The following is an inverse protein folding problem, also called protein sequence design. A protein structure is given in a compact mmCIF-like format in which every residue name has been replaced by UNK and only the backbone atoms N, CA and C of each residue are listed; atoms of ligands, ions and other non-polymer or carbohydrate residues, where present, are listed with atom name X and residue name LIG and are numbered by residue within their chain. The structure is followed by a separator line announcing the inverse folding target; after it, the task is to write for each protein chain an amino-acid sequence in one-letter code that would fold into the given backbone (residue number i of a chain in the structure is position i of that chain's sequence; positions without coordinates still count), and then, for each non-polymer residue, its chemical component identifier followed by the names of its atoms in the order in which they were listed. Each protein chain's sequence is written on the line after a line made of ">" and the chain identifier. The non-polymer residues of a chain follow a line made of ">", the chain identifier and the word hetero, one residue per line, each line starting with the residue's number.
data_IF_593801650443
#
_entry.id   IF_593801650443
#
_cell.length_a   1.000
_cell.length_b   1.000
_cell.length_c   1.000
_cell.angle_alpha   90.00
_cell.angle_beta   90.00
_cell.angle_gamma   90.00
#
_symmetry.space_group_name_H-M   'P 1'
#
loop_
_entity.id
_entity.type
_entity.pdbx_description
1 polymer ?
#
# COMPACT_ATOMS: atom_id res chain seq x y z
N UNK A 1 -36.15 15.22 5.51
CA UNK A 1 -36.50 13.67 4.77
C UNK A 1 -35.60 14.34 3.84
N UNK A 2 -34.47 13.08 3.45
CA UNK A 2 -33.87 12.89 2.29
C UNK A 2 -34.57 12.26 0.90
N UNK A 3 -34.47 12.24 -0.06
CA UNK A 3 -34.92 11.94 -1.31
C UNK A 3 -34.92 10.45 -1.56
N UNK A 4 -36.03 9.85 -2.09
CA UNK A 4 -36.21 8.22 -2.11
C UNK A 4 -34.84 8.64 -3.27
N UNK A 5 -34.00 7.35 -2.99
CA UNK A 5 -33.15 6.90 -4.39
C UNK A 5 -33.44 6.19 -5.82
N UNK A 6 -34.72 5.93 -5.81
CA UNK A 6 -35.38 5.59 -6.99
C UNK A 6 -36.66 6.72 -7.61
N UNK A 7 -36.96 7.17 -6.27
CA UNK A 7 -38.26 7.84 -7.71
C UNK A 7 -38.27 9.40 -7.13
N UNK A 8 -37.37 9.88 -5.86
CA UNK A 8 -36.99 11.23 -5.82
C UNK A 8 -37.88 11.87 -4.57
N UNK A 9 -39.22 11.38 -4.32
CA UNK A 9 -40.21 11.80 -3.41
C UNK A 9 -39.50 11.14 -1.58
N UNK A 10 -39.88 12.36 -1.39
CA UNK A 10 -39.41 11.95 0.27
C UNK A 10 -38.98 10.09 1.28
N UNK A 11 -37.95 10.05 1.27
CA UNK A 11 -37.65 8.67 1.90
C UNK A 11 -37.88 8.72 3.44
N UNK A 12 -38.26 7.86 3.98
CA UNK A 12 -37.75 7.19 5.43
C UNK A 12 -37.45 6.25 5.70
N UNK A 13 -36.80 5.54 4.88
CA UNK A 13 -36.39 4.30 5.18
C UNK A 13 -34.67 4.51 4.47
N UNK A 14 -33.80 4.31 5.37
CA UNK A 14 -32.79 4.02 5.12
C UNK A 14 -31.54 2.90 4.85
N UNK A 15 -30.99 2.61 3.40
CA UNK A 15 -30.19 1.52 3.47
C UNK A 15 -29.63 0.80 4.83
N UNK A 16 -30.11 -0.47 4.85
CA UNK A 16 -29.55 -1.09 6.60
C UNK A 16 -27.55 -1.20 6.31
N UNK A 17 -27.47 -1.24 5.20
CA UNK A 17 -25.84 -1.07 4.93
C UNK A 17 -25.16 -0.03 4.82
N UNK A 18 -25.10 0.77 3.74
CA UNK A 18 -24.54 2.21 3.93
C UNK A 18 -25.50 3.10 4.31
N UNK A 19 -26.51 3.38 5.12
CA UNK A 19 -27.57 4.30 5.65
C UNK A 19 -27.75 5.43 4.95
N UNK A 20 -27.09 5.62 4.02
CA UNK A 20 -26.91 6.62 2.84
C UNK A 20 -27.96 6.95 2.03
N UNK A 21 -28.24 5.91 1.45
CA UNK A 21 -29.45 5.91 0.73
C UNK A 21 -30.78 6.05 1.22
N UNK A 22 -31.28 6.64 0.86
CA UNK A 22 -33.28 6.63 1.70
C UNK A 22 -33.84 6.00 0.05
N UNK A 23 -35.31 5.51 1.09
CA UNK A 23 -36.32 5.13 0.07
C UNK A 23 -37.42 5.47 0.66
N UNK A 24 -38.83 5.49 0.01
CA UNK A 24 -40.21 5.83 0.79
C UNK A 24 -40.33 4.57 0.80
N UNK A 25 -40.23 2.96 0.16
CA UNK A 25 -40.86 1.74 0.28
C UNK A 25 -39.59 0.90 0.30
N UNK A 26 -40.13 -0.33 1.04
CA UNK A 26 -38.94 -1.28 0.44
C UNK A 26 -39.09 -1.93 -0.36
N UNK A 27 -39.93 -1.91 -1.47
CA UNK A 27 -39.96 -1.98 -2.80
C UNK A 27 -39.13 -1.26 -3.66
N UNK A 28 -39.10 0.39 -3.68
CA UNK A 28 -37.77 1.02 -3.93
C UNK A 28 -36.45 0.62 -3.97
N UNK A 29 -36.31 0.45 -2.47
CA UNK A 29 -35.15 -0.38 -2.47
C UNK A 29 -35.03 -1.72 -3.11
N UNK A 30 -35.68 -2.55 -2.98
CA UNK A 30 -35.49 -3.65 -4.01
C UNK A 30 -34.92 -3.10 -5.44
N UNK A 31 -35.36 -2.27 -5.84
CA UNK A 31 -35.77 -2.44 -7.43
C UNK A 31 -34.52 -1.17 -7.69
N UNK A 32 -33.53 -0.50 -7.02
CA UNK A 32 -32.18 -0.07 -6.88
C UNK A 32 -31.90 -0.86 -6.43
N UNK A 33 -31.82 -1.73 -5.81
CA UNK A 33 -30.92 -2.91 -5.21
C UNK A 33 -29.48 -3.28 -6.33
N UNK A 34 -29.77 -3.57 -7.58
CA UNK A 34 -28.99 -3.21 -8.48
C UNK A 34 -27.83 -2.58 -9.02
N UNK A 35 -28.88 -1.38 -8.58
CA UNK A 35 -28.17 -0.21 -9.30
C UNK A 35 -27.06 0.65 -8.18
N UNK A 36 -27.75 0.47 -6.93
CA UNK A 36 -27.07 1.12 -5.55
C UNK A 36 -26.18 0.28 -5.23
N UNK A 37 -25.80 -1.15 -5.67
CA UNK A 37 -25.03 -1.73 -4.84
C UNK A 37 -23.09 -1.31 -4.79
N UNK A 38 -23.10 -0.86 -6.21
CA UNK A 38 -21.61 -0.45 -6.27
C UNK A 38 -21.30 0.95 -5.86
N UNK A 39 -22.46 1.45 -5.29
CA UNK A 39 -22.56 3.19 -4.49
C UNK A 39 -23.08 2.73 -2.81
N UNK A 40 -23.42 1.69 -2.24
CA UNK A 40 -23.71 0.86 -1.49
C UNK A 40 -22.70 0.81 -0.48
N UNK A 41 -21.86 2.29 0.08
CA UNK A 41 -20.17 2.22 0.90
C UNK A 41 -21.28 2.60 2.12
N UNK A 42 -20.50 1.98 3.86
CA UNK A 42 -20.78 2.26 4.57
C UNK A 42 -19.31 3.75 5.45
N UNK A 43 -19.25 4.09 4.45
CA UNK A 43 -17.80 5.30 4.51
C UNK A 43 -17.75 6.43 3.70
N UNK A 44 -17.40 7.16 3.79
CA UNK A 44 -17.33 8.29 2.93
C UNK A 44 -16.01 9.08 3.06
N UNK A 45 -15.46 9.47 1.93
CA UNK A 45 -14.22 10.80 1.88
C UNK A 45 -14.54 11.90 2.63
N UNK A 46 -13.67 11.90 3.69
CA UNK A 46 -13.55 13.50 4.20
C UNK A 46 -12.40 14.31 3.95
N UNK A 47 -11.91 15.38 4.64
CA UNK A 47 -10.33 15.87 4.65
C UNK A 47 -10.91 17.21 5.70
N UNK A 48 -9.28 16.58 6.53
CA UNK A 48 -9.15 17.31 8.01
C UNK A 48 -7.65 18.15 8.06
N UNK A 49 -7.68 18.71 8.75
CA UNK A 49 -5.91 20.08 8.66
C UNK A 49 -5.16 18.37 9.09
N UNK A 50 -5.22 17.90 10.26
CA UNK A 50 -4.59 16.73 10.82
C UNK A 50 -4.19 15.78 9.93
N UNK A 51 -5.37 15.19 9.60
CA UNK A 51 -5.00 14.00 8.48
C UNK A 51 -4.78 14.23 7.04
N UNK A 52 -5.16 15.11 6.72
CA UNK A 52 -5.57 15.37 4.93
C UNK A 52 -6.89 14.28 4.72
N UNK A 53 -6.89 14.16 3.50
CA UNK A 53 -8.12 13.01 2.76
C UNK A 53 -8.11 11.58 3.74
N UNK A 54 -9.33 11.08 3.93
CA UNK A 54 -9.38 9.65 4.77
C UNK A 54 -10.81 9.50 4.52
N UNK A 55 -10.93 8.23 5.08
CA UNK A 55 -12.20 7.78 5.23
C UNK A 55 -12.79 7.86 6.56
N UNK A 56 -14.72 8.26 6.51
CA UNK A 56 -15.32 8.41 7.66
C UNK A 56 -16.53 7.02 8.19
N UNK A 57 -16.43 6.57 8.58
CA UNK A 57 -17.68 5.40 8.99
C UNK A 57 -19.43 6.31 8.87
N UNK A 58 -19.96 5.90 7.98
CA UNK A 58 -21.01 6.60 7.67
C UNK A 58 -22.30 5.51 8.55
N UNK A 59 -21.89 4.70 9.50
CA UNK A 59 -22.67 3.99 10.48
C UNK A 59 -21.77 2.88 11.16
N UNK A 60 -22.31 2.29 12.60
CA UNK A 60 -21.70 1.47 12.90
C UNK A 60 -21.62 -0.13 12.09
N UNK A 61 -20.13 -0.37 12.29
CA UNK A 61 -19.90 -1.49 11.69
C UNK A 61 -19.34 -2.28 12.13
N UNK A 62 -19.94 -3.55 12.39
CA UNK A 62 -19.59 -5.22 13.31
C UNK A 62 -18.48 -5.53 12.34
N UNK A 63 -17.62 -5.92 13.42
CA UNK A 63 -16.91 -7.00 13.60
C UNK A 63 -17.02 -7.77 12.15
N UNK A 64 -15.82 -7.95 11.82
CA UNK A 64 -15.95 -8.64 10.15
C UNK A 64 -16.77 -8.37 9.10
N UNK A 65 -17.32 -7.30 9.17
CA UNK A 65 -17.56 -6.81 7.77
C UNK A 65 -17.06 -6.27 6.94
N UNK A 66 -16.76 -6.53 5.98
CA UNK A 66 -16.06 -5.94 4.84
C UNK A 66 -16.31 -4.80 4.66
N UNK A 67 -15.51 -3.68 4.73
CA UNK A 67 -16.12 -1.98 4.26
C UNK A 67 -15.44 -1.76 2.76
N UNK A 68 -14.14 -2.14 2.46
CA UNK A 68 -13.82 -2.46 0.79
C UNK A 68 -13.03 -3.72 0.31
N UNK A 69 -13.63 -3.33 -0.63
CA UNK A 69 -12.85 -4.46 -1.66
C UNK A 69 -11.52 -4.03 -2.63
N UNK A 70 -10.64 -4.06 -2.95
CA UNK A 70 -9.75 -3.18 -4.13
C UNK A 70 -8.51 -4.15 -5.06
N UNK A 71 -8.71 -3.93 -6.23
CA UNK A 71 -7.19 -4.87 -6.83
C UNK A 71 -6.10 -3.76 -6.96
N UNK A 72 -4.69 -4.39 -6.84
CA UNK A 72 -3.86 -3.14 -6.44
C UNK A 72 -3.21 -2.69 -7.74
N UNK A 73 -3.09 -1.50 -7.76
CA UNK A 73 -2.53 -0.67 -8.71
C UNK A 73 -1.17 -1.65 -9.48
N UNK A 74 -0.51 -1.76 -8.55
CA UNK A 74 1.14 -1.94 -8.84
C UNK A 74 1.17 -3.72 -7.82
N UNK A 75 1.93 -4.68 -8.89
CA UNK A 75 2.08 -5.44 -8.06
C UNK A 75 3.63 -6.49 -9.28
N UNK A 76 4.97 -5.63 -8.04
CA UNK A 76 6.22 -6.14 -8.12
C UNK A 76 6.88 -6.84 -7.28
N UNK A 77 7.89 -7.11 -7.19
CA UNK A 77 8.90 -7.46 -6.53
C UNK A 77 9.51 -5.79 -5.35
N UNK A 78 10.09 -6.18 -4.54
CA UNK A 78 10.20 -4.86 -3.78
C UNK A 78 11.73 -5.04 -3.77
N UNK A 79 12.58 -4.17 -2.92
CA UNK A 79 14.48 -4.33 -3.07
C UNK A 79 14.97 -5.61 -2.11
N UNK A 80 14.07 -5.77 -0.85
CA UNK A 80 14.40 -6.82 -0.35
C UNK A 80 13.72 -8.19 -0.45
N UNK A 81 13.19 -8.18 -1.26
CA UNK A 81 12.14 -9.46 -1.67
C UNK A 81 13.56 -10.64 -2.12
N UNK A 82 13.20 -11.96 -2.53
CA UNK A 82 13.64 -12.77 -3.28
C UNK A 82 13.35 -12.60 -4.64
N UNK A 83 14.36 -13.78 -5.58
CA UNK A 83 14.07 -13.29 -6.90
C UNK A 83 12.81 -13.93 -7.06
N UNK A 84 11.61 -13.40 -7.73
CA UNK A 84 10.22 -14.27 -7.98
C UNK A 84 10.30 -14.03 -9.73
N UNK A 85 9.85 -15.07 -10.45
CA UNK A 85 8.73 -14.74 -11.63
C UNK A 85 8.35 -13.76 -11.98
N UNK A 86 8.85 -12.51 -13.19
CA UNK A 86 8.22 -11.72 -13.65
C UNK A 86 6.98 -11.84 -14.58
N UNK A 87 6.58 -13.15 -14.73
CA UNK A 87 4.98 -13.24 -15.33
C UNK A 87 4.09 -13.66 -14.35
N UNK A 88 4.67 -15.01 -13.57
CA UNK A 88 3.89 -15.61 -12.93
C UNK A 88 4.11 -15.33 -10.99
N UNK A 89 4.88 -14.64 -10.98
CA UNK A 89 5.50 -14.09 -9.21
C UNK A 89 5.97 -15.05 -8.35
N UNK A 90 6.17 -16.50 -8.90
CA UNK A 90 6.37 -17.50 -8.22
C UNK A 90 7.91 -17.40 -7.83
N UNK A 91 8.30 -17.71 -6.28
CA UNK A 91 9.74 -17.90 -6.24
C UNK A 91 10.56 -18.39 -6.84
N UNK A 92 11.61 -17.60 -7.58
CA UNK A 92 13.02 -18.20 -8.07
C UNK A 92 13.75 -18.98 -6.87
N UNK A 93 14.50 -20.02 -7.10
CA UNK A 93 14.84 -20.71 -5.63
C UNK A 93 16.37 -21.18 -6.53
N UNK A 94 15.93 -21.17 -7.58
CA UNK A 94 17.57 -22.40 -7.94
C UNK A 94 18.61 -21.12 -8.75
N UNK A 95 19.66 -21.69 -8.79
CA UNK A 95 20.69 -20.41 -8.91
C UNK A 95 21.01 -20.74 -10.39
N UNK A 96 20.62 -21.33 -11.38
CA UNK A 96 20.53 -21.66 -13.06
C UNK A 96 19.36 -21.33 -13.41
N UNK A 97 18.59 -20.18 -13.00
CA UNK A 97 17.65 -19.74 -12.91
C UNK A 97 17.65 -19.16 -14.49
N UNK A 98 16.19 -19.58 -15.43
CA UNK A 98 15.75 -18.94 -16.63
C UNK A 98 15.58 -17.26 -16.79
N UNK A 99 16.11 -16.94 -17.81
CA UNK A 99 15.87 -15.47 -18.13
C UNK A 99 15.10 -15.06 -19.07
N UNK A 100 14.60 -13.99 -19.41
CA UNK A 100 13.85 -14.02 -20.83
C UNK A 100 14.74 -13.93 -21.90
N UNK A 101 14.46 -14.21 -23.14
CA UNK A 101 15.12 -13.97 -24.28
C UNK A 101 15.25 -12.94 -25.13
N UNK A 102 14.97 -12.40 -24.41
CA UNK A 102 15.23 -10.77 -25.10
C UNK A 102 15.14 -9.85 -24.20
N UNK A 103 14.92 -9.78 -23.06
CA UNK A 103 15.28 -8.67 -22.06
C UNK A 103 16.14 -9.06 -20.83
N UNK A 104 16.19 -10.69 -20.70
CA UNK A 104 17.55 -11.28 -20.20
C UNK A 104 16.59 -11.02 -18.33
N UNK A 105 15.44 -10.43 -18.10
CA UNK A 105 15.29 -10.29 -16.73
C UNK A 105 14.25 -11.65 -16.42
N UNK A 106 14.67 -12.14 -14.95
CA UNK A 106 13.93 -13.09 -14.42
C UNK A 106 12.81 -13.98 -15.21
N UNK A 107 13.05 -15.20 -15.49
CA UNK A 107 11.08 -15.92 -15.47
C UNK A 107 11.34 -17.20 -15.69
N UNK A 108 10.71 -18.03 -15.21
CA UNK A 108 10.45 -19.35 -14.91
C UNK A 108 10.42 -20.43 -15.08
N UNK A 109 10.23 -19.80 -17.17
CA UNK A 109 10.03 -20.58 -18.58
C UNK A 109 9.57 -19.80 -19.59
N UNK A 110 9.69 -19.91 -21.24
CA UNK A 110 9.06 -19.40 -22.07
C UNK A 110 7.90 -18.69 -22.27
N UNK A 111 7.06 -19.70 -21.27
CA UNK A 111 5.69 -19.32 -20.99
C UNK A 111 5.48 -17.51 -20.34
N UNK A 112 6.17 -17.53 -19.30
CA UNK A 112 6.22 -16.65 -18.04
C UNK A 112 6.76 -15.27 -19.25
N UNK A 113 8.08 -15.67 -19.94
CA UNK A 113 8.73 -14.74 -21.32
C UNK A 113 7.41 -14.10 -21.94
N UNK A 114 6.51 -14.43 -22.53
CA UNK A 114 5.49 -14.14 -23.17
C UNK A 114 3.88 -13.56 -22.05
N UNK A 115 4.18 -13.43 -20.80
CA UNK A 115 2.91 -13.50 -20.11
C UNK A 115 3.15 -11.89 -20.56
N UNK A 116 1.26 -11.54 -19.89
CA UNK A 116 0.45 -10.42 -19.95
C UNK A 116 1.42 -9.56 -18.96
N UNK A 117 1.93 -10.08 -17.90
CA UNK A 117 2.82 -9.33 -16.61
C UNK A 117 3.59 -8.75 -17.04
N UNK A 118 4.51 -9.16 -17.84
CA UNK A 118 6.05 -8.72 -18.46
C UNK A 118 6.20 -8.39 -20.03
N UNK A 119 5.53 -8.49 -20.63
CA UNK A 119 5.49 -8.08 -22.45
C UNK A 119 5.43 -6.56 -22.67
N UNK A 120 4.72 -5.45 -21.35
CA UNK A 120 5.24 -4.09 -21.47
C UNK A 120 6.68 -3.80 -20.71
N UNK A 121 6.90 -4.69 -19.73
CA UNK A 121 8.50 -3.81 -19.50
C UNK A 121 9.50 -4.51 -20.41
N UNK A 122 9.01 -5.79 -20.77
CA UNK A 122 10.35 -6.42 -22.00
C UNK A 122 10.90 -5.39 -22.69
N UNK A 123 10.32 -4.23 -23.67
CA UNK A 123 11.13 -3.74 -24.99
C UNK A 123 11.59 -2.44 -23.76
N UNK A 124 11.25 -2.28 -22.70
CA UNK A 124 12.06 -1.36 -22.02
C UNK A 124 13.66 -1.65 -21.51
N UNK A 125 13.20 -3.05 -20.75
CA UNK A 125 14.42 -3.77 -20.14
C UNK A 125 15.71 -4.46 -21.15
N UNK A 126 14.52 -4.72 -22.38
CA UNK A 126 15.83 -4.91 -23.69
C UNK A 126 17.01 -3.72 -23.91
N UNK A 127 16.42 -2.60 -23.51
CA UNK A 127 17.81 -1.60 -23.61
C UNK A 127 18.49 -1.55 -22.90
N UNK A 128 18.71 -2.25 -21.86
CA UNK A 128 19.81 -2.71 -21.15
C UNK A 128 20.62 -3.30 -21.21
N UNK A 129 21.29 -3.18 -22.84
CA UNK A 129 22.10 -4.22 -23.17
C UNK A 129 23.34 -4.59 -22.50
N UNK A 130 24.01 -3.70 -21.74
CA UNK A 130 25.05 -3.92 -20.42
C UNK A 130 24.72 -5.08 -19.69
N UNK A 131 23.67 -5.27 -19.32
CA UNK A 131 22.95 -5.99 -18.19
C UNK A 131 23.25 -5.39 -16.73
N UNK A 132 23.21 -4.25 -16.39
CA UNK A 132 23.01 -3.72 -15.25
C UNK A 132 22.36 -3.36 -14.22
N UNK A 133 20.85 -4.00 -14.73
CA UNK A 133 19.56 -3.73 -13.93
C UNK A 133 19.74 -5.27 -13.34
N UNK A 134 19.95 -5.74 -14.39
CA UNK A 134 19.76 -7.46 -14.02
C UNK A 134 20.30 -7.98 -13.00
N UNK A 135 19.32 -8.81 -12.42
CA UNK A 135 20.13 -9.97 -11.01
C UNK A 135 20.88 -10.62 -11.50
N UNK A 136 22.30 -10.98 -10.98
CA UNK A 136 23.10 -12.31 -11.30
C UNK A 136 22.94 -12.92 -10.53
N UNK A 137 22.38 -13.21 -9.30
CA UNK A 137 22.88 -14.11 -8.56
C UNK A 137 21.14 -14.27 -7.40
N UNK A 138 20.44 -15.29 -7.21
CA UNK A 138 19.35 -15.12 -6.18
C UNK A 138 20.01 -14.96 -5.05
N UNK A 139 18.59 -14.36 -4.54
CA UNK A 139 18.74 -14.06 -3.41
C UNK A 139 18.14 -12.08 -3.40
N UNK A 140 18.63 -11.22 -2.33
CA UNK A 140 18.13 -9.81 -1.97
C UNK A 140 18.65 -9.22 -3.08
N UNK A 141 18.25 -8.08 -4.19
CA UNK A 141 19.31 -7.09 -4.79
C UNK A 141 17.81 -6.13 -4.53
N UNK A 142 18.28 -4.71 -4.03
CA UNK A 142 17.68 -3.65 -4.03
C UNK A 142 17.32 -3.39 -6.36
N UNK A 143 18.04 -3.87 -7.06
CA UNK A 143 17.54 -3.64 -8.57
C UNK A 143 16.65 -4.05 -8.56
N UNK A 144 15.88 -5.05 -7.67
CA UNK A 144 14.65 -5.87 -8.20
C UNK A 144 13.13 -5.07 -8.15
N UNK A 145 13.55 -3.93 -7.45
CA UNK A 145 12.21 -2.56 -7.17
C UNK A 145 11.98 -1.57 -8.65
N UNK A 146 13.42 -1.57 -9.69
CA UNK A 146 13.52 -1.27 -10.37
C UNK A 146 12.27 -1.69 -11.36
N UNK A 147 11.89 -3.23 -11.17
CA UNK A 147 10.38 -3.42 -12.15
C UNK A 147 9.38 -2.77 -11.51
N UNK A 148 8.92 -2.79 -10.58
CA UNK A 148 8.01 -2.02 -9.78
C UNK A 148 7.70 -0.54 -10.20
N UNK A 149 8.71 -0.08 -10.12
CA UNK A 149 8.70 1.04 -10.73
C UNK A 149 8.52 1.27 -12.46
N UNK A 150 8.82 0.49 -12.59
CA UNK A 150 8.80 0.39 -14.60
C UNK A 150 7.54 0.49 -14.64
N UNK A 151 6.89 -0.72 -14.00
CA UNK A 151 5.37 -0.77 -14.25
C UNK A 151 4.32 -0.03 -13.80
N UNK A 152 4.93 0.83 -12.41
CA UNK A 152 3.91 2.19 -12.27
C UNK A 152 4.55 3.55 -13.16
N UNK A 153 5.30 3.40 -14.06
CA UNK A 153 5.47 4.35 -15.15
C UNK A 153 5.17 3.97 -16.72
N UNK A 154 4.86 2.71 -16.89
CA UNK A 154 3.89 1.92 -17.94
C UNK A 154 2.93 2.60 -17.91
N UNK A 155 1.83 2.38 -16.73
CA UNK A 155 0.64 2.64 -16.61
C UNK A 155 0.29 3.70 -17.38
N UNK A 156 1.51 4.85 -17.25
CA UNK A 156 0.66 6.17 -18.27
C UNK A 156 0.38 6.11 -19.67
N UNK A 157 0.59 4.88 -20.12
CA UNK A 157 0.30 3.95 -21.00
C UNK A 157 -0.68 2.91 -21.18
N UNK A 158 -0.33 2.40 -20.67
CA UNK A 158 -1.28 0.95 -20.62
C UNK A 158 -2.45 1.03 -19.89
N UNK A 159 -2.64 1.88 -18.72
CA UNK A 159 -3.76 2.31 -18.06
C UNK A 159 -3.83 4.11 -17.43
N UNK A 160 -4.16 4.89 -18.20
CA UNK A 160 -4.50 5.92 -18.01
C UNK A 160 -4.71 6.47 -16.81
N UNK A 161 -6.00 5.88 -16.52
CA UNK A 161 -6.37 5.96 -15.35
C UNK A 161 -6.21 5.60 -13.92
N UNK A 162 -5.72 4.40 -13.67
CA UNK A 162 -5.19 4.05 -12.78
C UNK A 162 -3.58 4.85 -12.51
N UNK A 163 -2.93 5.56 -13.63
CA UNK A 163 -1.81 6.26 -13.71
C UNK A 163 -2.18 7.77 -12.97
N UNK A 164 -3.51 8.41 -13.32
CA UNK A 164 -3.95 9.53 -12.58
C UNK A 164 -4.27 9.33 -11.46
N UNK A 165 -4.60 8.08 -10.54
CA UNK A 165 -5.09 8.05 -8.88
C UNK A 165 -3.49 7.55 -8.52
N UNK A 166 -2.43 7.35 -9.34
CA UNK A 166 -1.47 6.82 -9.28
C UNK A 166 -0.47 8.11 -8.19
N UNK A 167 -0.70 8.85 -9.35
CA UNK A 167 -0.01 10.36 -9.25
C UNK A 167 -0.55 11.21 -8.50
N UNK A 168 -2.07 11.24 -7.87
CA UNK A 168 -2.45 11.93 -7.20
C UNK A 168 -2.11 11.70 -5.52
N UNK A 169 -1.66 10.18 -5.42
CA UNK A 169 -0.90 9.49 -4.32
C UNK A 169 -0.05 10.51 -3.63
N UNK A 170 0.34 10.89 -2.26
CA UNK A 170 1.25 11.06 -1.56
C UNK A 170 2.70 10.50 -1.82
N UNK A 171 3.77 11.47 -2.78
CA UNK A 171 4.84 10.21 -2.58
C UNK A 171 5.86 11.11 -1.92
N UNK A 172 5.68 11.99 -1.00
CA UNK A 172 7.13 12.45 -0.49
C UNK A 172 8.29 13.25 -1.06
N UNK A 173 8.40 13.55 -2.82
CA UNK A 173 9.20 13.41 -3.74
C UNK A 173 10.30 14.55 -2.92
N UNK A 174 9.48 15.99 -2.35
CA UNK A 174 10.65 16.72 -2.65
C UNK A 174 11.88 16.77 -1.61
N UNK A 175 11.24 15.61 -0.29
CA UNK A 175 11.64 15.18 0.92
C UNK A 175 13.02 14.48 0.34
N UNK A 176 12.90 13.70 -0.41
CA UNK A 176 13.74 12.48 -1.22
C UNK A 176 14.54 13.63 -2.31
N UNK A 177 14.51 14.93 -3.01
CA UNK A 177 15.26 15.75 -3.90
C UNK A 177 16.25 16.21 -3.16
N UNK A 178 15.42 16.87 -1.68
CA UNK A 178 16.83 17.31 -0.84
C UNK A 178 17.60 16.32 -0.27
N UNK A 179 17.25 15.50 0.46
CA UNK A 179 18.30 14.23 0.57
C UNK A 179 19.10 13.54 0.33
N UNK A 180 18.95 14.01 -1.34
CA UNK A 180 20.22 13.41 -2.34
C UNK A 180 20.63 11.41 -2.00
N UNK A 181 19.53 10.99 -1.97
CA UNK A 181 19.51 9.34 -1.44
C UNK A 181 20.01 8.72 -2.70
N UNK A 182 20.99 7.86 -2.31
CA UNK A 182 21.63 7.35 -3.38
C UNK A 182 21.13 6.06 -4.63
N UNK A 183 20.16 5.27 -3.73
CA UNK A 183 19.35 4.25 -4.60
C UNK A 183 18.41 4.77 -5.43
N UNK A 184 17.47 6.11 -4.86
CA UNK A 184 16.49 7.14 -5.89
C UNK A 184 17.59 7.82 -7.22
N UNK A 185 18.95 7.86 -7.17
CA UNK A 185 19.41 8.60 -7.84
C UNK A 185 19.62 7.23 -8.96
N UNK A 186 20.21 6.37 -8.46
CA UNK A 186 20.29 5.06 -9.03
C UNK A 186 19.08 4.82 -10.37
N UNK A 187 18.42 4.83 -9.70
CA UNK A 187 16.63 4.43 -10.37
C UNK A 187 16.12 5.07 -11.28
N UNK A 188 16.90 6.51 -10.95
CA UNK A 188 16.43 7.75 -12.20
C UNK A 188 17.02 7.53 -13.11
N UNK A 189 18.90 7.70 -13.17
CA UNK A 189 19.79 6.91 -14.01
C UNK A 189 19.55 5.57 -15.04
N UNK A 190 19.32 4.70 -14.20
CA UNK A 190 18.77 3.21 -15.00
C UNK A 190 17.55 3.79 -16.26
N UNK A 191 16.67 4.50 -15.72
CA UNK A 191 15.49 5.05 -16.45
C UNK A 191 15.98 5.60 -17.98
N UNK A 192 17.03 6.58 -17.26
CA UNK A 192 17.00 7.74 -18.27
C UNK A 192 18.43 7.41 -18.70
N UNK A 193 19.09 6.90 -18.36
CA UNK A 193 20.79 7.05 -19.34
C UNK A 193 21.10 5.76 -19.59
N UNK A 194 20.67 4.51 -19.28
CA UNK A 194 20.43 2.85 -19.34
C UNK A 194 19.11 2.67 -20.26
N UNK A 195 18.20 2.71 -19.44
CA UNK A 195 17.11 2.32 -20.89
C UNK A 195 16.82 3.59 -21.65
N UNK A 196 17.39 5.14 -21.63
CA UNK A 196 16.76 5.51 -22.28
C UNK A 196 14.98 5.65 -22.59
N UNK A 197 14.42 5.85 -21.99
CA UNK A 197 13.08 4.75 -21.59
C UNK A 197 11.69 6.16 -22.33
N UNK A 198 12.59 7.06 -22.04
CA UNK A 198 11.64 8.90 -22.48
C UNK A 198 10.75 9.29 -21.32
N UNK A 199 10.57 9.07 -20.43
CA UNK A 199 10.09 9.32 -19.24
C UNK A 199 10.62 10.40 -18.06
N UNK A 200 9.92 11.01 -18.08
CA UNK A 200 9.98 12.36 -17.63
C UNK A 200 11.00 12.15 -16.35
N UNK A 201 11.59 13.08 -15.83
CA UNK A 201 13.05 12.63 -14.36
C UNK A 201 11.72 12.85 -13.00
N UNK A 202 10.44 13.94 -13.07
CA UNK A 202 10.21 13.87 -12.11
C UNK A 202 8.75 13.08 -12.16
N UNK A 203 8.20 12.67 -13.18
CA UNK A 203 7.49 11.43 -13.23
C UNK A 203 8.43 10.16 -12.05
N UNK A 204 9.35 10.05 -12.64
CA UNK A 204 10.15 8.77 -12.32
C UNK A 204 10.59 8.77 -10.53
N UNK A 205 10.76 10.32 -10.42
CA UNK A 205 10.52 10.78 -8.71
C UNK A 205 9.54 10.58 -8.00
N UNK A 206 8.53 10.61 -8.47
CA UNK A 206 7.15 10.50 -7.56
C UNK A 206 6.93 8.80 -8.09
N UNK A 207 7.08 8.68 -8.74
CA UNK A 207 6.58 7.02 -8.30
C UNK A 207 7.18 6.11 -7.76
N UNK A 208 8.78 6.59 -7.91
CA UNK A 208 9.76 5.92 -6.76
C UNK A 208 9.58 6.11 -5.26
N UNK A 209 9.26 7.38 -5.01
CA UNK A 209 8.87 7.92 -3.79
C UNK A 209 7.30 7.32 -2.99
N UNK A 210 6.45 7.05 -4.04
CA UNK A 210 5.57 6.31 -3.17
C UNK A 210 5.48 4.79 -2.72
N UNK A 211 7.03 3.90 -3.87
CA UNK A 211 6.99 2.46 -3.71
C UNK A 211 8.04 2.91 -2.05
N UNK A 212 8.96 4.02 -2.07
CA UNK A 212 9.56 4.28 -0.75
C UNK A 212 8.63 4.16 0.51
N UNK A 213 7.64 5.14 0.43
CA UNK A 213 6.50 5.06 1.55
C UNK A 213 5.86 3.88 1.90
N UNK A 214 5.67 3.11 0.64
CA UNK A 214 4.96 1.66 1.01
C UNK A 214 5.96 1.09 1.71
N UNK A 215 7.42 0.87 1.22
CA UNK A 215 8.13 0.17 1.89
C UNK A 215 8.49 0.00 3.39
N UNK A 216 8.63 1.70 3.59
CA UNK A 216 9.15 1.99 5.07
C UNK A 216 8.03 1.65 5.92
N UNK A 217 6.91 1.73 5.12
CA UNK A 217 5.65 1.26 6.22
C UNK A 217 6.00 -0.59 6.51
N UNK A 218 6.23 -1.52 5.30
CA UNK A 218 6.80 -3.10 5.63
C UNK A 218 7.66 -3.30 6.32
N UNK A 219 8.79 -2.44 6.48
CA UNK A 219 10.18 -2.33 6.94
C UNK A 219 10.00 -2.07 8.48
N UNK A 220 8.71 -1.16 9.03
CA UNK A 220 8.77 -1.23 10.15
C UNK A 220 7.69 -2.16 10.47
N UNK A 221 6.84 -2.80 9.72
CA UNK A 221 6.00 -3.34 10.32
C UNK A 221 6.45 -5.24 10.26
N UNK A 222 7.38 -5.12 9.80
CA UNK A 222 7.96 -6.65 9.81
C UNK A 222 8.85 -6.33 11.48
N UNK A 223 9.68 -5.43 11.35
CA UNK A 223 10.34 -5.22 12.36
C UNK A 223 9.52 -5.13 13.83
N UNK A 224 8.21 -4.57 14.10
CA UNK A 224 6.93 -4.62 15.11
C UNK A 224 6.92 -6.28 15.16
N UNK A 225 5.96 -7.06 13.97
CA UNK A 225 5.84 -8.34 14.00
C UNK A 225 7.06 -9.26 14.61
N UNK A 226 8.29 -8.85 14.74
CA UNK A 226 8.97 -10.02 15.14
C UNK A 226 8.88 -9.76 16.88
N UNK A 227 8.50 -10.65 17.70
CA UNK A 227 7.91 -11.54 18.27
C UNK A 227 8.83 -10.78 19.71
N UNK A 228 10.19 -10.30 19.64
CA UNK A 228 10.82 -9.63 20.79
C UNK A 228 11.40 -8.42 20.65
N UNK A 229 10.82 -7.84 19.25
CA UNK A 229 11.45 -6.23 18.84
C UNK A 229 11.23 -5.46 20.46
N UNK A 230 10.44 -5.55 20.99
CA UNK A 230 10.05 -4.19 21.71
C UNK A 230 10.94 -5.01 23.40
N UNK A 231 10.63 -6.26 23.44
CA UNK A 231 11.03 -6.65 24.60
C UNK A 231 12.36 -7.04 24.60
N UNK A 232 12.94 -7.23 23.70
CA UNK A 232 14.71 -6.39 23.97
C UNK A 232 15.46 -5.17 23.70
N UNK A 233 14.69 -4.09 23.95
CA UNK A 233 14.96 -2.66 23.54
C UNK A 233 14.91 -2.35 25.14
N UNK A 234 15.94 -1.75 25.29
CA UNK A 234 16.21 0.07 26.52
C UNK A 234 15.33 0.41 25.84
N UNK A 235 14.74 1.74 27.27
CA UNK A 235 13.91 2.53 27.18
C UNK A 235 14.42 3.60 26.69
N UNK A 236 16.12 4.15 26.20
CA UNK A 236 16.48 4.93 25.38
C UNK A 236 15.81 4.25 24.28
N UNK A 237 16.35 3.07 23.59
CA UNK A 237 16.35 2.95 22.49
C UNK A 237 15.00 2.72 21.69
N UNK A 238 13.37 2.47 22.71
CA UNK A 238 12.15 2.45 22.41
C UNK A 238 11.95 4.16 22.24
N UNK A 239 12.33 4.58 22.78
CA UNK A 239 12.36 6.46 22.77
C UNK A 239 12.76 6.57 21.66
N UNK A 240 14.00 6.39 20.71
CA UNK A 240 14.58 6.77 19.60
C UNK A 240 13.71 6.15 18.56
N UNK A 241 12.34 4.83 18.49
CA UNK A 241 12.22 4.44 17.91
C UNK A 241 10.74 5.41 17.80
N UNK A 242 10.49 5.56 18.98
CA UNK A 242 8.90 6.49 18.56
C UNK A 242 9.13 7.76 17.91
N UNK A 243 10.47 8.68 18.42
CA UNK A 243 10.73 9.79 17.53
C UNK A 243 10.74 9.36 15.89
N UNK A 244 11.70 8.27 15.57
CA UNK A 244 11.84 8.06 14.41
C UNK A 244 10.36 7.59 13.47
N UNK A 245 9.72 6.98 14.52
CA UNK A 245 8.33 6.77 13.76
C UNK A 245 7.21 8.34 13.37
N UNK A 246 7.23 9.20 14.44
CA UNK A 246 6.89 10.11 14.40
C UNK A 246 7.09 10.68 13.26
N UNK A 247 8.69 10.75 13.00
CA UNK A 247 9.21 11.85 11.81
C UNK A 247 8.48 10.86 10.61
N UNK A 248 8.47 9.85 10.50
CA UNK A 248 7.93 9.11 8.95
C UNK A 248 6.22 8.95 9.12
N UNK A 249 5.85 9.10 9.68
CA UNK A 249 4.21 8.74 10.25
C UNK A 249 3.30 9.47 10.94
N UNK A 250 2.05 9.94 10.28
CA UNK A 250 1.12 10.52 11.35
C UNK A 250 1.14 9.89 12.78
N UNK A 251 0.88 10.22 13.77
CA UNK A 251 0.66 10.02 15.17
C UNK A 251 -0.75 8.68 14.98
N UNK A 252 -1.59 9.03 14.18
CA UNK A 252 -2.91 8.05 14.08
C UNK A 252 -2.47 6.93 13.00
N UNK A 253 -1.34 6.67 12.33
CA UNK A 253 -1.36 5.49 11.50
C UNK A 253 -0.81 3.83 12.07
N UNK A 254 -1.03 3.32 11.34
CA UNK A 254 -1.35 1.60 11.63
C UNK A 254 -0.24 1.68 12.17
N UNK A 255 1.11 1.75 11.95
CA UNK A 255 2.82 1.35 12.35
C UNK A 255 2.52 1.93 13.89
N UNK A 256 2.51 2.92 14.01
CA UNK A 256 2.53 3.41 15.18
C UNK A 256 1.99 3.13 16.33
N UNK A 257 0.63 2.97 15.92
CA UNK A 257 -0.63 2.09 16.36
C UNK A 257 -0.32 0.64 16.78
N UNK A 258 0.34 -0.01 16.22
CA UNK A 258 0.99 -1.66 16.34
C UNK A 258 1.76 -1.56 16.99
N UNK A 259 2.88 -0.62 17.19
CA UNK A 259 3.81 -0.55 17.80
C UNK A 259 3.78 -0.13 19.41
N UNK A 260 2.69 0.64 19.73
CA UNK A 260 1.85 0.96 21.03
C UNK A 260 1.01 -0.17 21.67
N UNK A 261 0.22 -0.95 20.64
CA UNK A 261 -0.27 -2.54 21.12
C UNK A 261 0.85 -3.46 21.75
N UNK A 262 1.54 -3.49 20.96
CA UNK A 262 2.92 -4.47 21.20
C UNK A 262 3.52 -3.82 22.48
N UNK A 263 3.89 -2.55 22.89
CA UNK A 263 4.34 -2.09 23.91
C UNK A 263 3.42 -2.53 25.28
N UNK A 264 1.96 -2.06 25.10
CA UNK A 264 1.16 -2.61 26.06
C UNK A 264 1.60 -4.27 26.81
N UNK A 265 1.64 -4.69 25.57
CA UNK A 265 1.85 -6.03 26.06
C UNK A 265 3.11 -6.37 26.48
N UNK A 266 4.21 -5.60 26.63
CA UNK A 266 5.46 -5.95 27.42
C UNK A 266 5.53 -5.12 28.57
N UNK A 267 4.90 -4.08 28.90
CA UNK A 267 4.73 -3.59 30.08
C UNK A 267 4.18 -4.32 30.86
N UNK A 268 5.37 -4.56 32.00
CA UNK A 268 4.83 -5.92 32.92
C UNK A 268 5.29 -5.11 34.51
N UNK A 269 4.38 -5.59 35.85
CA UNK A 269 4.39 -4.93 36.89
C UNK A 269 3.04 -3.99 37.52
N UNK A 270 2.19 -3.93 38.36
CA UNK A 270 1.42 -3.58 38.93
C UNK A 270 1.59 -2.40 39.85
N UNK A 271 2.40 -0.99 39.55
CA UNK A 271 2.03 -0.15 40.20
C UNK A 271 1.50 1.17 39.75
N UNK A 272 1.16 2.49 39.97
CA UNK A 272 0.50 3.23 39.80
C UNK A 272 1.41 3.85 38.06
N UNK A 273 2.65 3.93 38.17
CA UNK A 273 3.05 4.58 36.88
C UNK A 273 2.71 3.03 35.64
N UNK A 274 2.89 1.87 35.90
CA UNK A 274 2.55 1.36 34.38
C UNK A 274 0.77 1.16 34.77
N UNK A 275 0.30 1.62 35.64
CA UNK A 275 -1.35 1.59 35.26
C UNK A 275 -1.65 2.95 34.92
N UNK A 276 -1.15 3.96 34.77
CA UNK A 276 -0.97 5.46 34.15
C UNK A 276 -0.79 5.39 32.81
N UNK A 277 0.70 4.96 32.29
CA UNK A 277 1.12 4.19 30.94
C UNK A 277 0.53 3.11 30.18
N UNK A 278 -0.46 2.45 30.78
CA UNK A 278 -1.47 1.57 30.13
C UNK A 278 -2.48 2.62 29.71
N UNK A 279 -2.97 3.21 31.25
CA UNK A 279 -4.33 4.08 30.31
C UNK A 279 -4.00 5.16 29.33
N UNK A 280 -2.87 5.71 29.48
CA UNK A 280 -2.76 6.98 28.25
C UNK A 280 -2.67 6.27 26.77
N UNK A 281 -2.03 4.90 26.64
CA UNK A 281 -2.02 4.08 25.74
C UNK A 281 -3.33 3.57 25.33
N UNK A 282 -4.36 3.08 26.00
CA UNK A 282 -4.92 2.95 25.68
C UNK A 282 -6.50 3.82 25.14
N UNK A 283 -6.25 4.99 25.67
CA UNK A 283 -7.20 6.31 25.09
C UNK A 283 -6.57 7.02 23.49
N UNK A 284 -5.50 6.69 23.91
CA UNK A 284 -5.03 7.20 22.50
C UNK A 284 -5.34 6.07 21.21
N UNK A 285 -5.49 4.67 21.81
CA UNK A 285 -5.83 3.16 20.99
C UNK A 285 -7.47 3.53 20.42
N UNK A 286 -8.24 3.88 21.54
CA UNK A 286 -9.75 4.13 21.17
C UNK A 286 -10.04 5.27 20.34
N UNK A 287 -9.57 6.52 20.65
CA UNK A 287 -9.59 7.77 19.87
C UNK A 287 -9.58 7.21 18.42
N UNK A 288 -8.39 6.55 17.72
CA UNK A 288 -8.26 6.17 16.55
C UNK A 288 -9.23 5.02 15.75
N UNK A 289 -9.37 3.83 16.39
CA UNK A 289 -10.24 3.03 16.82
C UNK A 289 -11.30 3.57 15.89
N UNK A 290 -11.82 4.91 16.13
CA UNK A 290 -13.12 5.56 15.95
C UNK A 290 -13.29 6.41 14.52
N UNK A 291 -11.79 6.25 13.84
CA UNK A 291 -11.17 7.14 12.59
C UNK A 291 -11.31 5.68 12.11
N UNK A 292 -11.44 5.96 10.26
CA UNK A 292 -11.60 4.78 8.94
C UNK A 292 -10.14 5.48 8.38
N UNK A 293 -9.03 5.38 8.43
CA UNK A 293 -8.21 5.54 7.93
C UNK A 293 -7.41 4.70 6.74
N UNK A 294 -7.27 4.76 5.25
CA UNK A 294 -6.70 4.54 4.28
C UNK A 294 -4.70 3.91 4.55
N UNK A 295 -4.76 3.00 5.14
CA UNK A 295 -3.34 2.33 6.36
C UNK A 295 -3.92 1.96 7.28
N UNK A 296 -5.14 2.18 8.13
CA UNK A 296 -5.18 2.00 9.24
C UNK A 296 -5.63 -0.04 9.02
N UNK A 297 -5.08 -1.04 8.75
CA UNK A 297 -5.62 -1.98 8.32
C UNK A 297 -4.51 -2.80 7.58
N UNK A 298 -3.79 -3.39 8.64
CA UNK A 298 -3.12 -4.94 8.49
C UNK A 298 -3.97 -5.77 7.85
N UNK A 299 -5.46 -5.42 7.37
CA UNK A 299 -6.14 -6.82 6.00
C UNK A 299 -4.96 -6.96 5.16
N UNK A 300 -3.99 -8.03 5.07
CA UNK A 300 -3.81 -8.45 3.49
C UNK A 300 -4.74 -8.96 2.95
N UNK A 301 -4.97 -8.17 1.66
CA UNK A 301 -5.65 -8.81 0.96
C UNK A 301 -5.84 -9.68 0.41
N UNK A 302 -6.18 -10.74 0.29
CA UNK A 302 -6.23 -12.40 0.05
C UNK A 302 -6.39 -12.07 -1.05
N UNK A 303 -5.59 -12.19 -2.37
CA UNK A 303 -5.74 -12.19 -3.72
C UNK A 303 -6.50 -13.40 -4.02
N UNK A 304 -7.77 -12.84 -4.55
CA UNK A 304 -8.90 -13.72 -5.25
C UNK A 304 -8.04 -14.17 -6.54
N UNK A 305 -6.81 -14.14 -7.13
CA UNK A 305 -6.60 -14.88 -8.23
C UNK A 305 -5.37 -15.67 -7.43
N UNK A 306 -6.11 -16.96 -7.61
CA UNK A 306 -5.50 -18.37 -7.42
C UNK A 306 -6.73 -19.60 -7.83
N UNK A 307 -7.41 -19.42 -8.81
CA UNK A 307 -7.82 -20.61 -9.58
C UNK A 307 -7.58 -20.42 -11.19
#
# INVERSE_FOLDING_TARGET
>A
MDACNYCGAPGALKCGRCHAACYCSRDHQRLDSGDHRDLCKNYTSVSSPDLGEHLAATCLILPGNLIFSENPILVGPVAYSDLICLGCHSAITEEDFSKCPDCKWPVCSKVCANSKSHWAECDVLAKDELGIGIPQHIGQTPRYDLIMLLRGLLLKETDPKSWKVLMAMQSHKEIWKKDNDPFHAAAVKYFTEVCKCGFDEDEIHHVRGLIDVLQEVSDWLNRIDMSDFIGKRTVKQLNKDVDRMHDSFHPLHYVPLQFTQNLLREIKGENYVTFKLRQEIWENHLEICDKLEPGLTRRRGRSKFLK
#
